data_IF_138915112138
#
_entry.id   IF_138915112138
#
_cell.length_a   1.000
_cell.length_b   1.000
_cell.length_c   1.000
_cell.angle_alpha   90.00
_cell.angle_beta   90.00
_cell.angle_gamma   90.00
#
_symmetry.space_group_name_H-M   'P 1'
#
loop_
_entity.id
_entity.type
_entity.pdbx_description
1 polymer ?
#
# COMPACT_ATOMS: atom_id res chain seq x y z
N UNK A 1 8.27 4.73 15.94
CA UNK A 1 9.91 4.31 15.79
C UNK A 1 10.92 4.48 15.31
N UNK A 2 10.80 3.84 14.17
CA UNK A 2 11.64 3.72 12.86
C UNK A 2 11.91 4.58 11.88
N UNK A 3 11.60 5.81 11.54
CA UNK A 3 12.09 6.75 10.93
C UNK A 3 13.43 7.38 10.97
N UNK A 4 13.69 6.98 12.44
CA UNK A 4 14.84 7.08 13.11
C UNK A 4 16.54 6.10 12.00
N UNK A 5 15.45 5.05 11.55
CA UNK A 5 16.50 3.97 10.64
C UNK A 5 16.70 4.22 9.80
N UNK A 6 16.30 4.89 9.04
CA UNK A 6 16.38 5.21 7.41
C UNK A 6 17.26 6.65 7.01
N UNK A 7 17.57 6.21 6.27
CA UNK A 7 18.48 7.52 5.53
C UNK A 7 17.72 8.35 4.81
N UNK A 8 17.60 9.98 4.97
CA UNK A 8 16.85 10.78 4.59
C UNK A 8 17.33 11.50 3.18
N UNK A 9 18.17 10.95 2.53
CA UNK A 9 19.29 11.25 1.16
C UNK A 9 18.68 10.24 0.55
N UNK A 10 19.41 8.36 0.58
CA UNK A 10 18.31 7.30 0.07
C UNK A 10 17.42 6.89 0.17
N UNK A 11 16.64 7.28 1.09
CA UNK A 11 15.29 6.57 2.03
C UNK A 11 15.62 4.94 2.04
N UNK A 12 16.70 4.38 2.30
CA UNK A 12 16.81 2.98 2.51
C UNK A 12 17.58 3.05 3.98
N UNK A 13 17.42 1.53 4.72
CA UNK A 13 17.63 1.57 5.75
C UNK A 13 19.45 2.19 5.89
N UNK A 14 19.94 2.40 7.05
CA UNK A 14 21.58 2.90 7.26
C UNK A 14 22.31 1.48 7.11
N UNK A 15 23.29 1.53 5.94
CA UNK A 15 24.15 0.22 5.89
C UNK A 15 25.47 0.72 6.90
N UNK A 16 25.96 2.09 6.48
CA UNK A 16 26.98 2.65 7.07
C UNK A 16 26.68 4.38 7.83
N UNK A 17 25.87 4.18 8.51
CA UNK A 17 25.30 5.61 9.58
C UNK A 17 26.13 6.67 9.80
N UNK A 18 26.45 8.08 9.20
CA UNK A 18 27.08 9.00 9.51
C UNK A 18 26.04 10.08 9.82
N UNK A 19 26.88 10.88 11.56
CA UNK A 19 26.36 11.94 12.04
C UNK A 19 27.07 13.53 11.82
N UNK A 20 26.29 14.02 10.77
CA UNK A 20 26.80 15.51 10.86
C UNK A 20 26.87 16.30 11.85
N UNK A 21 27.43 17.30 12.30
CA UNK A 21 27.72 18.57 13.67
C UNK A 21 26.17 19.50 13.41
N UNK A 22 25.41 19.04 12.34
CA UNK A 22 23.97 19.48 11.80
C UNK A 22 23.25 18.45 12.76
N UNK A 23 23.72 17.56 13.31
CA UNK A 23 23.05 16.70 14.63
C UNK A 23 21.61 15.57 13.83
N UNK A 24 22.06 15.66 12.22
CA UNK A 24 21.14 14.90 11.40
C UNK A 24 22.29 13.73 10.87
N UNK A 25 21.72 12.35 10.64
CA UNK A 25 22.42 11.02 10.43
C UNK A 25 21.97 10.84 8.87
N UNK A 26 22.69 10.31 8.37
CA UNK A 26 22.89 10.34 6.46
C UNK A 26 23.90 8.84 6.31
N UNK A 27 23.68 8.41 4.97
CA UNK A 27 24.30 7.37 4.84
C UNK A 27 25.58 7.63 4.14
N UNK A 28 26.74 6.98 4.68
CA UNK A 28 28.10 7.23 4.26
C UNK A 28 28.29 8.20 2.96
N UNK A 29 28.22 7.21 1.94
CA UNK A 29 28.33 7.32 0.49
C UNK A 29 27.71 8.38 -0.11
N UNK A 30 26.17 8.23 0.09
CA UNK A 30 25.23 9.81 -0.23
C UNK A 30 25.43 10.93 0.08
N UNK A 31 25.65 10.81 1.56
CA UNK A 31 25.85 12.65 1.92
C UNK A 31 27.43 12.89 1.20
N UNK A 32 28.62 11.96 1.79
CA UNK A 32 29.71 12.14 0.96
C UNK A 32 29.34 12.71 -0.69
N UNK A 33 28.78 12.17 -1.24
CA UNK A 33 28.57 12.63 -2.69
C UNK A 33 27.89 14.11 -2.47
N UNK A 34 26.73 14.07 -1.70
CA UNK A 34 25.98 15.66 -1.96
C UNK A 34 26.85 16.42 -1.56
N UNK A 35 27.67 16.59 -0.24
CA UNK A 35 28.87 17.21 0.15
C UNK A 35 29.57 17.66 -1.71
N UNK A 36 30.41 16.71 -1.67
CA UNK A 36 31.22 17.55 -2.83
C UNK A 36 30.89 18.22 -3.91
N UNK A 37 29.05 18.03 -4.08
CA UNK A 37 28.95 18.78 -5.44
C UNK A 37 28.05 20.01 -4.28
N UNK A 38 27.33 20.05 -3.96
CA UNK A 38 26.93 21.13 -3.13
C UNK A 38 27.47 21.74 -1.89
N UNK A 39 28.03 21.36 -1.22
CA UNK A 39 29.30 22.13 0.11
C UNK A 39 28.29 22.25 1.19
N UNK A 40 27.16 21.57 1.59
CA UNK A 40 25.85 21.56 2.70
C UNK A 40 24.95 20.57 2.65
N UNK A 41 24.58 20.87 4.25
CA UNK A 41 23.51 19.89 4.53
C UNK A 41 22.35 20.07 3.85
N UNK A 42 21.75 17.98 3.06
CA UNK A 42 20.60 18.72 2.56
C UNK A 42 19.54 18.81 3.18
N UNK A 43 19.55 18.50 4.56
CA UNK A 43 18.32 19.53 5.58
C UNK A 43 18.47 20.26 5.74
N UNK A 44 19.14 20.93 6.74
CA UNK A 44 19.36 22.25 6.86
C UNK A 44 19.83 23.58 6.42
N UNK A 45 20.78 22.94 4.85
CA UNK A 45 21.52 24.26 4.14
C UNK A 45 22.48 24.73 4.72
N UNK A 46 23.13 24.27 5.59
CA UNK A 46 24.17 24.56 6.39
C UNK A 46 25.50 24.30 5.67
N UNK A 47 26.36 24.68 5.95
CA UNK A 47 28.20 24.34 5.83
C UNK A 47 28.62 23.21 6.38
N UNK A 48 28.68 21.73 5.46
CA UNK A 48 28.79 20.60 6.00
C UNK A 48 30.27 20.44 5.55
N UNK A 49 31.58 19.31 5.52
CA UNK A 49 32.53 19.04 5.21
C UNK A 49 32.33 17.43 5.91
N UNK A 50 33.09 16.57 4.75
CA UNK A 50 33.17 15.63 4.69
C UNK A 50 34.03 14.87 6.78
N UNK A 51 35.30 15.58 6.12
CA UNK A 51 35.84 15.51 7.96
C UNK A 51 35.18 15.19 9.12
N UNK A 52 33.67 16.23 9.00
CA UNK A 52 32.77 16.45 10.14
C UNK A 52 32.35 15.26 10.25
N UNK A 53 32.12 14.81 9.46
CA UNK A 53 31.25 12.87 9.43
C UNK A 53 31.39 11.94 10.37
N UNK A 54 30.58 11.73 11.75
CA UNK A 54 31.36 11.00 12.35
C UNK A 54 30.46 9.63 12.34
N UNK A 55 30.59 7.99 12.31
CA UNK A 55 30.08 7.10 12.18
C UNK A 55 29.09 7.07 13.05
N UNK A 56 27.66 6.78 13.27
CA UNK A 56 26.80 6.47 14.03
C UNK A 56 26.70 4.99 14.74
N UNK A 57 27.61 4.69 15.29
CA UNK A 57 27.81 2.97 15.94
C UNK A 57 26.37 2.36 16.32
N UNK A 58 25.61 3.68 17.42
CA UNK A 58 24.46 3.57 17.89
C UNK A 58 23.44 2.76 16.49
N UNK A 59 23.45 3.84 16.02
CA UNK A 59 22.28 3.32 14.80
C UNK A 59 22.71 2.18 14.05
N UNK A 60 23.71 2.07 13.74
CA UNK A 60 24.37 1.14 13.17
C UNK A 60 24.01 -0.20 13.24
N UNK A 61 23.87 -0.42 15.40
CA UNK A 61 23.55 -1.57 16.13
C UNK A 61 21.74 -1.62 16.09
N UNK A 62 21.55 -0.90 16.29
CA UNK A 62 19.54 -0.73 15.88
C UNK A 62 19.53 -1.33 14.58
N UNK A 63 20.12 -0.92 13.17
CA UNK A 63 19.55 -1.11 11.86
C UNK A 63 20.18 -2.87 12.00
N UNK A 64 21.36 -2.99 12.75
CA UNK A 64 21.79 -4.68 12.36
C UNK A 64 20.68 -5.63 13.20
N UNK A 65 20.21 -5.21 14.44
CA UNK A 65 19.67 -5.95 15.31
C UNK A 65 18.19 -6.00 14.64
N UNK A 66 17.69 -4.66 13.78
CA UNK A 66 16.43 -4.71 13.16
C UNK A 66 16.30 -5.68 11.87
N UNK A 67 17.21 -5.76 11.30
CA UNK A 67 17.86 -6.85 9.81
C UNK A 67 17.49 -8.16 10.28
N UNK A 68 18.42 -8.51 11.16
CA UNK A 68 18.98 -9.67 12.20
C UNK A 68 17.39 -9.90 12.40
N UNK A 69 16.49 -9.28 13.53
CA UNK A 69 15.30 -9.81 13.67
C UNK A 69 13.99 -10.14 12.52
N UNK A 70 14.52 -9.21 11.54
CA UNK A 70 13.45 -9.44 10.30
C UNK A 70 13.98 -11.13 9.01
N UNK A 71 15.33 -11.27 9.45
CA UNK A 71 16.06 -12.26 8.73
C UNK A 71 15.46 -13.56 9.87
N UNK A 72 15.10 -13.57 11.04
CA UNK A 72 15.29 -14.61 12.15
C UNK A 72 13.72 -15.57 11.87
N UNK A 73 13.83 -16.51 12.56
CA UNK A 73 13.11 -18.26 12.05
C UNK A 73 11.57 -17.23 12.63
N UNK A 74 11.76 -16.27 12.94
CA UNK A 74 10.10 -15.89 13.62
C UNK A 74 9.68 -15.06 12.52
N UNK A 75 10.09 -15.21 10.85
CA UNK A 75 9.36 -14.65 9.85
C UNK A 75 9.11 -15.83 8.85
N UNK A 76 9.19 -16.99 9.45
CA UNK A 76 8.93 -17.95 8.74
C UNK A 76 8.08 -19.45 9.48
N UNK A 77 7.25 -19.25 9.15
CA UNK A 77 6.16 -20.18 9.24
C UNK A 77 5.93 -21.94 8.32
N UNK A 78 5.75 -22.87 9.43
CA UNK A 78 5.52 -23.96 8.84
C UNK A 78 4.06 -24.81 9.32
N UNK A 79 3.14 -24.84 7.95
CA UNK A 79 1.44 -25.32 7.51
C UNK A 79 2.01 -26.74 8.03
N UNK A 80 0.95 -26.90 8.89
CA UNK A 80 0.72 -28.19 9.93
C UNK A 80 1.48 -28.19 11.09
N UNK A 81 2.29 -27.18 11.60
CA UNK A 81 3.42 -26.78 12.48
C UNK A 81 3.07 -25.83 13.38
N UNK A 82 3.12 -24.76 12.64
CA UNK A 82 2.80 -23.20 13.45
C UNK A 82 1.32 -22.99 13.19
N UNK A 83 0.28 -23.22 11.55
CA UNK A 83 -0.40 -22.87 11.25
C UNK A 83 -1.01 -23.71 10.73
N UNK A 84 -2.39 -23.87 10.63
CA UNK A 84 -3.07 -24.79 9.47
C UNK A 84 -4.52 -23.87 8.85
N UNK A 85 -5.27 -24.21 7.57
CA UNK A 85 -6.30 -23.94 7.24
C UNK A 85 -7.22 -24.10 8.21
N UNK A 86 -8.37 -23.46 8.31
CA UNK A 86 -9.54 -23.90 8.98
C UNK A 86 -10.55 -24.94 8.01
N UNK A 87 -10.09 -23.95 6.40
CA UNK A 87 -11.38 -25.00 5.19
C UNK A 87 -10.54 -25.08 4.17
N UNK A 88 -10.79 -25.91 3.42
CA UNK A 88 -10.22 -26.04 1.99
C UNK A 88 -10.85 -25.57 1.27
N UNK A 89 -11.78 -24.38 1.44
CA UNK A 89 -12.76 -23.25 0.35
C UNK A 89 -12.06 -22.25 0.83
N UNK A 90 -11.33 -21.59 -0.13
CA UNK A 90 -10.93 -20.41 0.19
C UNK A 90 -11.71 -19.23 0.53
N UNK A 91 -11.76 -17.98 1.27
CA UNK A 91 -12.98 -17.14 1.60
C UNK A 91 -12.72 -16.27 0.70
N UNK A 92 -11.58 -16.23 -0.41
CA UNK A 92 -11.61 -15.65 -1.44
C UNK A 92 -10.38 -15.82 -2.68
N UNK A 93 -10.85 -16.09 -4.03
CA UNK A 93 -10.53 -16.12 -4.51
C UNK A 93 -10.47 -15.55 -5.99
N UNK A 94 -9.20 -15.15 -6.69
CA UNK A 94 -9.31 -14.24 -8.16
C UNK A 94 -7.81 -15.02 -8.98
N UNK A 95 -7.75 -14.70 -10.00
CA UNK A 95 -6.66 -14.95 -10.97
C UNK A 95 -5.23 -14.48 -10.49
N UNK A 96 -4.76 -15.41 -9.80
CA UNK A 96 -3.52 -15.72 -9.38
C UNK A 96 -3.26 -15.39 -7.61
N UNK A 97 -4.80 -15.34 -7.11
CA UNK A 97 -4.31 -14.90 -5.58
C UNK A 97 -5.77 -16.02 -4.93
N UNK A 98 -5.39 -16.34 -3.84
CA UNK A 98 -6.45 -17.04 -2.82
C UNK A 98 -6.19 -16.92 -1.59
N UNK A 99 -7.37 -16.61 -0.68
CA UNK A 99 -7.39 -16.69 0.58
C UNK A 99 -7.53 -17.33 1.39
N UNK A 100 -7.55 -18.15 2.33
CA UNK A 100 -7.90 -19.36 3.02
C UNK A 100 -7.48 -18.82 4.53
N UNK A 101 -9.09 -18.62 5.45
CA UNK A 101 -9.21 -18.46 6.79
C UNK A 101 -8.13 -19.89 7.47
N UNK A 102 -7.43 -19.06 8.06
CA UNK A 102 -6.17 -20.56 9.24
C UNK A 102 -6.31 -19.59 10.85
N UNK A 103 -5.54 -20.58 11.51
CA UNK A 103 -5.50 -20.78 12.86
C UNK A 103 -3.84 -21.18 13.62
N UNK A 104 -3.79 -20.26 14.51
CA UNK A 104 -2.64 -21.39 15.33
C UNK A 104 -2.80 -22.35 15.60
N UNK A 105 -1.54 -23.38 15.63
CA UNK A 105 -1.62 -24.60 15.99
C UNK A 105 -0.79 -24.38 17.43
N UNK A 106 -0.50 -23.81 17.86
CA UNK A 106 0.29 -23.45 19.29
C UNK A 106 -0.77 -22.29 20.35
N UNK A 107 -1.07 -22.84 21.52
CA UNK A 107 -2.12 -22.20 22.22
C UNK A 107 -1.64 -20.95 22.44
N UNK A 108 -1.96 -19.68 22.32
CA UNK A 108 -1.09 -18.44 23.29
C UNK A 108 -2.81 -17.75 22.76
N UNK A 109 -3.67 -17.56 23.12
CA UNK A 109 -5.03 -16.75 23.49
C UNK A 109 -4.41 -15.33 22.96
N UNK A 110 -3.54 -14.85 23.34
CA UNK A 110 -3.28 -13.41 22.91
C UNK A 110 -2.96 -13.17 21.42
N UNK A 111 -2.84 -14.00 20.76
CA UNK A 111 -2.47 -13.81 19.17
C UNK A 111 -3.63 -13.45 18.04
N UNK A 112 -3.29 -12.70 17.32
CA UNK A 112 -4.92 -12.50 16.35
C UNK A 112 -4.92 -13.01 15.53
N UNK A 113 -6.60 -13.19 15.01
CA UNK A 113 -6.68 -13.62 13.76
C UNK A 113 -6.00 -13.91 12.78
N UNK A 114 -6.01 -15.11 11.88
CA UNK A 114 -4.59 -14.71 10.94
C UNK A 114 -5.92 -15.69 9.45
N UNK A 115 -5.18 -15.52 8.40
CA UNK A 115 -5.47 -15.99 7.09
C UNK A 115 -3.96 -16.39 6.72
N UNK A 116 -4.00 -16.99 5.34
CA UNK A 116 -2.93 -17.55 4.42
C UNK A 116 -3.78 -16.76 3.42
N UNK A 117 -2.59 -15.62 2.46
CA UNK A 117 -2.85 -15.39 1.52
C UNK A 117 -1.67 -15.98 0.50
N UNK A 118 -2.37 -17.07 -0.32
CA UNK A 118 -1.48 -17.67 -1.12
C UNK A 118 -1.69 -16.69 -3.06
N UNK A 119 -0.05 -16.64 -3.30
CA UNK A 119 -0.09 -15.56 -4.32
C UNK A 119 0.71 -16.55 -5.64
N UNK A 120 0.38 -16.60 -6.69
CA UNK A 120 0.25 -17.94 -7.70
C UNK A 120 0.89 -16.84 -8.91
N UNK A 121 2.13 -17.45 -9.38
CA UNK A 121 2.99 -16.51 -10.51
C UNK A 121 4.55 -16.69 -10.37
N UNK A 122 4.74 -16.18 -11.70
CA UNK A 122 6.46 -15.76 -11.55
C UNK A 122 6.66 -14.94 -10.73
N UNK A 123 5.95 -13.78 -10.12
CA UNK A 123 6.13 -12.71 -9.62
C UNK A 123 5.85 -12.64 -8.30
N UNK A 124 5.59 -14.01 -7.94
CA UNK A 124 5.17 -13.93 -6.65
C UNK A 124 5.79 -13.86 -5.36
N UNK A 125 7.41 -14.18 -5.54
CA UNK A 125 8.17 -13.63 -4.71
C UNK A 125 8.67 -12.49 -4.31
N UNK A 126 9.04 -11.37 -5.67
CA UNK A 126 8.65 -10.19 -5.58
C UNK A 126 7.91 -9.00 -4.67
N UNK A 127 6.62 -10.07 -5.31
CA UNK A 127 5.35 -9.10 -4.40
C UNK A 127 5.30 -9.37 -3.18
N UNK A 128 5.76 -10.75 -2.80
CA UNK A 128 5.40 -10.57 -1.05
C UNK A 128 6.78 -10.01 -0.13
N UNK A 129 7.56 -9.76 -0.94
CA UNK A 129 8.72 -9.03 -0.16
C UNK A 129 7.88 -7.23 0.12
N UNK A 130 7.24 -6.68 -0.63
CA UNK A 130 6.75 -5.60 0.14
C UNK A 130 6.03 -5.95 1.07
N UNK A 131 5.03 -6.92 1.21
CA UNK A 131 4.39 -6.88 2.03
C UNK A 131 5.09 -6.90 3.65
N UNK A 132 6.06 -7.88 3.29
CA UNK A 132 6.86 -7.98 4.59
C UNK A 132 7.77 -6.23 4.89
N UNK A 133 7.99 -5.38 4.09
CA UNK A 133 8.34 -4.08 4.82
C UNK A 133 7.23 -3.21 4.56
N UNK A 134 6.45 -3.36 4.15
CA UNK A 134 5.11 -2.28 4.91
C UNK A 134 4.49 -2.46 6.09
N UNK A 135 4.37 -3.85 6.15
CA UNK A 135 3.45 -4.11 7.41
C UNK A 135 3.45 -3.39 8.46
N UNK A 136 4.52 -2.47 8.70
CA UNK A 136 5.19 -1.82 9.89
C UNK A 136 3.58 -0.46 10.17
N UNK A 137 3.12 0.25 9.19
CA UNK A 137 2.09 1.25 8.87
C UNK A 137 0.75 0.44 9.64
N UNK A 138 0.17 1.37 10.85
CA UNK A 138 -1.16 0.98 11.51
C UNK A 138 -2.37 0.75 10.82
N UNK A 139 -2.44 1.57 9.23
CA UNK A 139 -3.27 1.24 8.46
C UNK A 139 -3.07 0.90 7.18
N UNK A 140 -1.92 -0.37 6.94
CA UNK A 140 -1.70 -1.51 6.11
C UNK A 140 -1.93 -2.81 6.77
N UNK A 141 -2.37 -3.72 6.20
CA UNK A 141 -2.98 -4.84 6.62
C UNK A 141 -1.70 -5.54 6.77
N UNK A 142 -1.26 -6.04 8.18
CA UNK A 142 0.07 -6.77 8.94
C UNK A 142 0.23 -8.38 8.19
N UNK A 143 1.35 -8.02 7.57
CA UNK A 143 2.29 -9.31 7.23
C UNK A 143 3.15 -9.65 8.11
N UNK A 144 2.88 -11.28 8.69
CA UNK A 144 3.86 -11.99 10.08
C UNK A 144 4.75 -12.23 9.59
N UNK A 145 4.66 -13.33 8.10
CA UNK A 145 5.53 -13.97 7.80
C UNK A 145 5.58 -14.98 6.45
N UNK A 146 6.12 -15.59 5.60
CA UNK A 146 5.75 -16.57 4.93
C UNK A 146 5.88 -17.75 5.21
N UNK A 147 4.92 -18.50 4.59
CA UNK A 147 4.30 -19.79 5.23
C UNK A 147 5.22 -20.92 4.08
N UNK A 148 5.49 -22.29 4.77
CA UNK A 148 6.39 -23.03 3.84
C UNK A 148 5.33 -24.65 3.99
N UNK A 149 4.99 -24.97 3.26
CA UNK A 149 4.63 -26.51 2.88
C UNK A 149 5.39 -27.80 2.91
N UNK A 150 5.77 -28.05 4.16
CA UNK A 150 6.59 -29.14 4.51
C UNK A 150 8.32 -28.91 4.13
N UNK A 151 8.83 -30.13 4.29
CA UNK A 151 10.31 -30.76 3.97
C UNK A 151 10.57 -31.27 2.60
N UNK A 152 9.53 -31.59 1.97
CA UNK A 152 9.48 -32.19 0.26
C UNK A 152 9.76 -30.67 -1.11
N UNK A 153 10.19 -29.73 -0.67
CA UNK A 153 10.30 -28.35 -1.41
C UNK A 153 11.22 -29.15 -2.84
N UNK A 154 10.10 -29.79 -3.53
CA UNK A 154 10.87 -30.83 -4.78
C UNK A 154 10.05 -29.31 -5.75
N UNK A 155 11.00 -29.22 -6.31
CA UNK A 155 10.85 -27.95 -7.51
C UNK A 155 10.06 -27.54 -8.66
N UNK A 156 8.49 -27.62 -7.91
CA UNK A 156 7.27 -27.45 -8.38
C UNK A 156 6.79 -26.39 -7.80
N UNK A 157 7.42 -26.13 -7.08
CA UNK A 157 6.86 -24.96 -5.70
C UNK A 157 7.71 -23.06 -6.27
N UNK A 158 8.08 -23.40 -7.60
CA UNK A 158 8.74 -21.98 -7.78
C UNK A 158 8.28 -20.95 -7.93
N UNK A 159 6.87 -20.95 -8.22
CA UNK A 159 6.12 -19.88 -8.81
C UNK A 159 4.61 -19.87 -7.90
N UNK A 160 4.88 -19.64 -6.48
CA UNK A 160 3.70 -19.50 -5.73
C UNK A 160 4.62 -19.59 -4.27
N UNK A 161 3.50 -18.05 -3.60
CA UNK A 161 4.10 -17.77 -2.35
C UNK A 161 2.93 -17.48 -0.66
N UNK A 162 3.05 -18.25 -0.13
CA UNK A 162 2.19 -18.14 0.95
C UNK A 162 2.30 -17.09 1.96
N UNK A 163 1.93 -16.44 2.13
CA UNK A 163 2.06 -15.15 3.47
C UNK A 163 0.62 -14.91 4.43
N UNK A 164 1.64 -15.47 5.28
CA UNK A 164 1.00 -15.17 6.85
C UNK A 164 0.06 -13.52 6.97
N UNK A 165 -1.03 -13.19 7.25
CA UNK A 165 -1.71 -11.95 7.55
C UNK A 165 -2.79 -12.20 8.40
N UNK A 166 -2.80 -10.99 9.08
CA UNK A 166 -3.74 -10.82 10.40
C UNK A 166 -5.09 -10.52 8.94
N UNK A 167 -6.02 -11.25 9.69
CA UNK A 167 -7.78 -11.44 9.58
C UNK A 167 -8.59 -10.14 10.01
N UNK A 168 -8.96 -9.52 8.96
CA UNK A 168 -10.30 -8.24 9.21
C UNK A 168 -11.54 -9.52 9.41
N UNK A 169 -12.11 -9.19 10.85
CA UNK A 169 -13.15 -9.66 11.11
C UNK A 169 -14.45 -9.52 10.44
N UNK A 170 -14.62 -7.80 10.38
CA UNK A 170 -15.11 -7.58 9.68
C UNK A 170 -15.90 -7.14 8.24
N UNK A 171 -14.92 -7.78 7.21
CA UNK A 171 -14.14 -8.11 6.20
C UNK A 171 -13.79 -6.57 5.77
N UNK A 172 -14.18 -6.73 4.42
CA UNK A 172 -14.01 -5.22 3.22
C UNK A 172 -14.83 -4.51 3.83
N UNK A 173 -14.69 -2.95 3.83
CA UNK A 173 -15.26 -1.83 3.66
C UNK A 173 -16.59 -1.88 2.65
N UNK A 174 -16.46 -2.35 1.93
CA UNK A 174 -17.65 -2.52 0.54
C UNK A 174 -18.73 -3.11 1.12
N UNK A 175 -18.17 -4.58 1.63
CA UNK A 175 -19.30 -5.69 2.35
C UNK A 175 -20.18 -4.96 3.74
N UNK A 176 -19.27 -3.98 4.31
CA UNK A 176 -19.36 -3.29 5.61
C UNK A 176 -20.63 -2.52 4.74
N UNK A 177 -20.60 -1.78 3.67
CA UNK A 177 -21.73 -0.32 3.20
C UNK A 177 -22.71 -1.23 2.97
N UNK A 178 -22.79 -2.64 2.44
CA UNK A 178 -24.23 -3.16 2.00
C UNK A 178 -24.81 -3.79 3.02
N UNK A 179 -24.39 -3.91 4.01
CA UNK A 179 -25.51 -4.53 5.50
C UNK A 179 -25.28 -3.89 6.33
N UNK A 180 -24.42 -2.44 6.15
CA UNK A 180 -24.51 -1.01 7.78
C UNK A 180 -24.62 -0.05 6.70
N UNK A 181 -25.70 1.42 7.48
CA UNK A 181 -25.41 2.15 7.09
C UNK A 181 -24.28 2.75 8.10
N UNK A 182 -23.34 3.44 7.18
CA UNK A 182 -22.37 4.42 8.21
C UNK A 182 -22.39 6.17 8.10
N UNK A 183 -22.74 6.33 9.25
CA UNK A 183 -22.02 7.92 8.96
C UNK A 183 -21.14 8.48 8.90
N UNK A 184 -21.56 9.94 8.17
CA UNK A 184 -20.48 10.80 8.24
C UNK A 184 -19.07 10.54 8.96
N UNK A 185 -19.42 10.84 9.77
CA UNK A 185 -18.46 10.77 11.37
C UNK A 185 -17.52 9.94 11.05
N UNK A 186 -17.79 8.33 11.14
CA UNK A 186 -17.25 7.25 10.45
C UNK A 186 -16.45 7.06 10.06
N UNK A 187 -16.96 7.51 8.38
CA UNK A 187 -16.98 7.45 7.04
C UNK A 187 -15.24 8.72 7.36
N UNK A 188 -15.28 9.73 7.51
CA UNK A 188 -13.98 10.74 7.54
C UNK A 188 -13.14 10.04 8.87
N UNK A 189 -13.43 9.37 9.87
CA UNK A 189 -12.47 8.85 10.44
C UNK A 189 -11.78 7.61 9.93
N UNK A 190 -12.80 6.92 9.12
CA UNK A 190 -11.69 6.00 8.56
C UNK A 190 -10.88 6.64 7.17
N UNK A 191 -11.24 7.83 6.46
CA UNK A 191 -10.35 7.91 5.33
C UNK A 191 -9.43 8.66 5.95
N UNK A 192 -9.49 9.32 7.22
CA UNK A 192 -8.32 8.96 7.68
C UNK A 192 -6.77 8.31 7.90
N UNK A 193 -7.77 7.59 8.26
CA UNK A 193 -6.84 6.21 8.04
C UNK A 193 -6.18 5.59 6.62
N UNK A 194 -6.97 6.06 5.83
CA UNK A 194 -6.50 5.54 4.80
C UNK A 194 -5.50 6.64 4.21
N UNK A 195 -5.98 7.48 4.11
CA UNK A 195 -5.61 8.86 4.02
C UNK A 195 -3.87 9.14 3.98
N UNK A 196 -3.96 8.56 5.22
CA UNK A 196 -2.06 8.23 6.42
C UNK A 196 -1.88 6.80 5.34
N UNK A 197 -2.43 5.53 5.48
CA UNK A 197 -1.58 4.83 4.64
C UNK A 197 -0.86 5.58 3.22
N UNK A 198 -1.88 6.07 2.39
CA UNK A 198 -1.62 6.37 0.95
C UNK A 198 -0.76 7.05 1.51
N UNK A 199 -0.23 7.81 2.34
CA UNK A 199 1.07 9.06 2.41
C UNK A 199 2.51 8.39 2.24
N UNK A 200 2.62 7.03 3.40
CA UNK A 200 3.20 5.69 3.39
C UNK A 200 3.51 4.82 2.39
N UNK A 201 2.88 5.13 1.56
CA UNK A 201 2.73 4.24 0.10
C UNK A 201 3.67 4.96 -0.84
N UNK A 202 3.15 6.51 -0.82
CA UNK A 202 3.55 7.45 -1.61
C UNK A 202 4.93 7.95 -1.31
N UNK A 203 5.31 7.76 0.23
CA UNK A 203 6.84 8.08 0.46
C UNK A 203 8.05 6.79 0.53
N UNK A 204 7.40 5.70 0.10
CA UNK A 204 7.67 4.51 -0.12
C UNK A 204 8.36 4.42 -2.11
N UNK A 205 7.88 5.14 -2.71
CA UNK A 205 7.78 5.41 -3.89
C UNK A 205 6.83 4.32 -4.45
N UNK A 206 5.85 3.97 -3.45
CA UNK A 206 4.54 2.46 -4.11
C UNK A 206 3.67 3.36 -4.10
N UNK A 207 2.61 2.69 -5.43
CA UNK A 207 1.33 3.42 -6.36
C UNK A 207 0.96 2.46 -5.82
N UNK A 208 -0.69 2.47 -4.98
CA UNK A 208 -1.75 1.35 -4.57
C UNK A 208 -1.96 1.36 -6.42
N UNK A 209 -2.84 2.06 -7.20
CA UNK A 209 -3.18 1.60 -8.24
C UNK A 209 -4.30 0.90 -8.82
N UNK A 210 -5.03 0.26 -7.50
CA UNK A 210 -6.69 -0.01 -7.13
C UNK A 210 -6.69 -0.07 -5.95
N UNK A 211 -6.97 1.27 -5.60
CA UNK A 211 -7.91 2.29 -4.43
C UNK A 211 -9.08 1.95 -5.05
N UNK A 212 -10.11 1.10 -3.77
CA UNK A 212 -11.40 1.27 -3.70
C UNK A 212 -11.68 0.50 -2.27
N UNK A 213 -13.67 0.59 -1.98
CA UNK A 213 -13.71 -0.08 -1.12
C UNK A 213 -13.46 -1.03 -0.98
N UNK A 214 -13.21 -2.06 -1.80
CA UNK A 214 -13.20 -3.64 -1.39
C UNK A 214 -11.53 -3.81 -1.21
N UNK A 215 -10.60 -2.91 -1.24
CA UNK A 215 -9.68 -2.81 -0.65
C UNK A 215 -9.22 -2.07 0.14
N UNK A 216 -10.23 -1.53 1.16
CA UNK A 216 -9.97 -1.54 2.57
C UNK A 216 -10.66 -2.09 3.51
N UNK A 217 -10.09 -3.16 4.20
CA UNK A 217 -10.10 -3.99 5.33
C UNK A 217 -10.63 -3.47 6.40
N UNK A 218 -11.56 -3.70 7.10
CA UNK A 218 -12.30 -3.31 8.87
C UNK A 218 -11.89 -4.69 9.86
N UNK A 219 -11.23 -3.93 10.94
CA UNK A 219 -10.76 -4.35 11.79
C UNK A 219 -11.57 -4.27 13.06
N UNK A 220 -11.98 -3.17 13.22
CA UNK A 220 -12.78 -2.79 14.07
C UNK A 220 -14.35 -1.83 13.50
N UNK A 221 -15.47 -2.31 13.63
CA UNK A 221 -16.18 -1.35 13.79
C UNK A 221 -17.34 -1.04 15.14
N UNK A 222 -16.81 0.22 15.37
CA UNK A 222 -18.11 0.97 16.15
C UNK A 222 -18.85 2.05 16.18
N UNK A 223 -20.42 2.09 16.00
CA UNK A 223 -20.90 2.87 15.45
C UNK A 223 -21.10 4.22 16.64
N UNK A 224 -20.72 3.91 17.38
CA UNK A 224 -20.84 4.76 18.60
C UNK A 224 -19.69 5.97 18.78
N UNK A 225 -18.71 4.81 18.69
CA UNK A 225 -16.84 5.50 18.97
C UNK A 225 -16.38 5.75 17.43
N UNK A 226 -16.62 6.92 16.67
CA UNK A 226 -15.91 7.12 15.16
C UNK A 226 -14.33 6.87 15.40
N UNK A 227 -13.65 6.87 16.69
CA UNK A 227 -12.09 6.98 16.91
C UNK A 227 -12.22 5.88 17.35
N UNK A 228 -12.78 4.50 17.79
CA UNK A 228 -12.41 3.39 17.56
C UNK A 228 -12.08 2.51 16.42
N UNK A 229 -13.14 2.95 15.26
CA UNK A 229 -12.80 2.24 13.91
C UNK A 229 -11.54 2.01 13.40
N UNK A 230 -11.67 0.92 13.48
CA UNK A 230 -9.60 0.75 12.61
C UNK A 230 -9.77 -0.20 10.89
N UNK A 231 -9.42 0.43 10.12
CA UNK A 231 -9.11 0.28 8.45
C UNK A 231 -7.98 0.19 8.23
N UNK A 232 -7.64 -1.01 7.10
CA UNK A 232 -6.44 -0.93 6.61
C UNK A 232 -6.45 -1.45 5.31
N UNK A 233 -5.14 -0.65 4.33
CA UNK A 233 -5.62 -0.83 3.23
C UNK A 233 -4.53 -2.56 2.86
N UNK A 234 -5.21 -2.90 2.02
CA UNK A 234 -4.84 -4.51 1.24
C UNK A 234 -4.14 -3.90 -0.38
N UNK A 235 -3.64 -4.91 -1.10
CA UNK A 235 -3.51 -5.12 -2.19
C UNK A 235 -3.26 -3.90 -3.17
N UNK A 236 -2.05 -3.54 -2.38
CA UNK A 236 -1.67 -2.01 -3.11
C UNK A 236 0.09 -2.80 -3.86
N UNK A 237 0.45 -1.71 -5.19
CA UNK A 237 1.76 -2.20 -5.28
C UNK A 237 1.28 -3.47 -6.96
N UNK A 238 0.49 -4.08 -6.82
CA UNK A 238 0.17 -5.42 -8.54
C UNK A 238 -0.05 -4.56 -9.72
N UNK A 239 -0.44 -2.86 -9.63
CA UNK A 239 -0.34 -2.00 -11.09
C UNK A 239 0.87 -2.05 -11.80
N UNK A 240 0.72 -1.58 -13.33
CA UNK A 240 1.81 -2.23 -14.47
C UNK A 240 2.74 -1.82 -14.40
N UNK A 241 3.38 -0.89 -13.44
CA UNK A 241 4.41 0.03 -13.45
C UNK A 241 4.98 0.91 -12.32
N UNK A 242 4.72 0.39 -11.03
CA UNK A 242 5.59 0.58 -10.13
C UNK A 242 7.08 0.47 -10.80
N UNK A 243 8.57 0.69 -10.24
CA UNK A 243 9.71 1.03 -10.89
C UNK A 243 10.44 -0.62 -10.77
N UNK A 244 9.74 -1.35 -10.45
CA UNK A 244 9.75 -3.12 -10.34
C UNK A 244 8.66 -4.09 -11.71
N UNK A 245 8.04 -3.55 -12.24
CA UNK A 245 7.25 -3.51 -13.80
C UNK A 245 7.60 -3.44 -15.13
N UNK A 246 9.05 -2.40 -14.53
CA UNK A 246 9.49 -2.37 -15.92
C UNK A 246 9.56 -2.77 -16.80
N UNK A 247 9.13 -2.81 -18.20
CA UNK A 247 9.15 -3.96 -19.20
C UNK A 247 10.52 -4.81 -19.60
N UNK A 248 10.79 -6.08 -18.57
CA UNK A 248 11.80 -6.99 -19.29
C UNK A 248 10.87 -7.97 -20.81
N UNK A 249 10.79 -7.48 -21.71
CA UNK A 249 10.52 -7.89 -22.80
C UNK A 249 9.58 -9.23 -23.13
N UNK A 250 8.70 -9.65 -21.92
CA UNK A 250 8.14 -10.44 -22.00
C UNK A 250 6.73 -10.21 -22.10
N UNK A 251 5.88 -10.47 -22.93
CA UNK A 251 4.35 -9.94 -23.16
C UNK A 251 3.33 -11.32 -22.37
N UNK A 252 3.86 -11.39 -21.20
CA UNK A 252 2.98 -12.73 -20.46
C UNK A 252 1.82 -11.92 -19.50
N UNK A 253 1.03 -12.33 -20.34
CA UNK A 253 -0.64 -12.15 -20.03
C UNK A 253 -1.30 -12.33 -18.31
N UNK A 254 -0.40 -11.58 -17.20
CA UNK A 254 -0.77 -12.04 -15.90
C UNK A 254 -2.09 -10.91 -15.71
N UNK A 255 -2.50 -11.33 -14.95
CA UNK A 255 -3.99 -10.70 -14.31
C UNK A 255 -3.41 -8.90 -14.02
N UNK A 256 -2.33 -8.72 -13.72
CA UNK A 256 -1.34 -7.44 -13.88
C UNK A 256 -1.88 -6.07 -14.86
N UNK A 257 -2.77 -6.67 -16.20
CA UNK A 257 -3.40 -5.88 -17.00
C UNK A 257 -4.45 -5.29 -17.15
N UNK A 258 -5.00 -5.75 -16.02
CA UNK A 258 -6.78 -5.11 -16.22
C UNK A 258 -6.50 -3.90 -15.10
N UNK A 259 -6.77 -2.77 -16.06
CA UNK A 259 -6.89 -1.40 -15.31
C UNK A 259 -8.52 -1.39 -14.53
N UNK A 260 -8.68 -0.93 -13.56
CA UNK A 260 -9.91 -0.89 -12.80
C UNK A 260 -10.59 0.29 -13.62
N UNK A 261 -11.22 0.21 -14.34
CA UNK A 261 -11.40 1.34 -14.99
C UNK A 261 -12.33 2.66 -14.35
N UNK A 262 -13.34 1.95 -13.68
CA UNK A 262 -14.08 2.48 -13.12
C UNK A 262 -13.78 3.38 -12.00
N UNK A 263 -12.70 3.24 -11.78
CA UNK A 263 -11.63 4.18 -10.08
C UNK A 263 -10.53 4.51 -10.72
N UNK A 264 -10.10 4.29 -12.16
CA UNK A 264 -8.66 4.98 -12.99
C UNK A 264 -9.01 6.14 -13.00
N UNK A 265 -7.76 7.18 -12.73
CA UNK A 265 -7.53 8.44 -13.08
C UNK A 265 -7.79 8.69 -14.68
N UNK A 266 -8.29 9.55 -15.34
CA UNK A 266 -8.10 9.90 -16.54
C UNK A 266 -6.68 9.87 -17.71
N UNK A 267 -6.01 10.13 -17.13
CA UNK A 267 -4.36 9.95 -17.57
C UNK A 267 -4.01 8.21 -17.32
N UNK A 268 -4.51 7.61 -16.93
CA UNK A 268 -4.13 6.00 -16.62
C UNK A 268 -5.28 5.41 -17.68
N UNK A 269 -6.22 6.31 -17.42
CA UNK A 269 -7.07 5.35 -18.97
C UNK A 269 -6.74 6.22 -20.19
N UNK A 270 -6.04 6.72 -20.48
CA UNK A 270 -5.84 7.63 -21.62
C UNK A 270 -4.33 6.61 -21.45
N UNK A 271 -3.78 5.42 -21.05
CA UNK A 271 -2.93 4.92 -21.35
C UNK A 271 -1.40 5.73 -20.98
N UNK A 272 -1.50 6.60 -20.04
CA UNK A 272 -0.50 7.15 -19.62
C UNK A 272 -0.11 6.58 -18.11
N UNK A 273 1.00 7.07 -17.42
CA UNK A 273 1.58 6.40 -16.31
C UNK A 273 0.97 6.27 -14.98
N UNK A 274 0.47 5.52 -14.37
CA UNK A 274 0.24 5.74 -12.70
C UNK A 274 1.18 6.89 -12.10
N UNK A 275 1.05 7.05 -10.96
CA UNK A 275 1.58 8.40 -10.25
C UNK A 275 0.76 7.96 -8.60
N UNK A 276 1.65 8.52 -7.70
CA UNK A 276 0.94 9.59 -6.52
C UNK A 276 -0.70 10.02 -7.01
N UNK A 277 -0.70 10.50 -7.72
CA UNK A 277 -1.87 11.67 -8.13
C UNK A 277 -2.56 10.84 -9.13
N UNK A 278 -2.93 9.63 -9.75
CA UNK A 278 -3.73 8.54 -9.67
C UNK A 278 -4.46 7.92 -9.09
N UNK A 279 -3.51 7.81 -7.88
CA UNK A 279 -4.32 7.20 -6.37
C UNK A 279 -5.04 8.20 -5.87
N UNK A 280 -4.73 9.61 -5.78
CA UNK A 280 -4.93 10.43 -5.27
C UNK A 280 -6.58 10.54 -6.19
N UNK A 281 -6.84 10.12 -7.05
CA UNK A 281 -8.02 10.70 -8.12
C UNK A 281 -8.87 9.01 -7.53
N UNK A 282 -8.13 8.15 -7.61
CA UNK A 282 -8.89 6.81 -6.61
C UNK A 282 -9.27 6.93 -5.79
N UNK A 283 -9.02 8.10 -4.52
CA UNK A 283 -9.06 8.21 -3.48
C UNK A 283 -10.50 8.91 -3.32
N UNK A 284 -10.26 10.13 -4.19
CA UNK A 284 -11.68 10.38 -4.74
C UNK A 284 -12.69 9.27 -4.93
N UNK A 285 -12.81 8.24 -5.98
CA UNK A 285 -13.69 7.70 -6.68
C UNK A 285 -13.99 6.87 -5.13
N UNK A 286 -13.04 6.32 -4.07
CA UNK A 286 -13.42 5.55 -3.08
C UNK A 286 -14.12 6.26 -2.34
N UNK A 287 -14.22 7.46 -2.04
CA UNK A 287 -14.76 8.23 -1.09
C UNK A 287 -16.45 8.17 -1.45
N UNK A 288 -16.32 8.30 -2.75
CA UNK A 288 -17.49 8.37 -3.46
C UNK A 288 -18.23 7.21 -3.59
N UNK A 289 -17.80 6.02 -3.43
CA UNK A 289 -18.41 4.81 -3.68
C UNK A 289 -18.67 4.53 -1.75
N UNK A 290 -18.30 5.11 -0.69
CA UNK A 290 -18.07 4.98 0.25
C UNK A 290 -19.40 5.28 1.12
N UNK A 291 -19.78 6.87 0.49
CA UNK A 291 -21.01 7.85 0.57
C UNK A 291 -22.23 7.07 -0.23
N UNK A 292 -21.78 6.74 -1.48
CA UNK A 292 -22.88 6.24 -2.10
C UNK A 292 -23.53 4.87 -1.41
N UNK A 293 -22.94 3.98 -0.71
CA UNK A 293 -23.23 3.27 0.10
C UNK A 293 -23.08 1.91 -0.93
N UNK A 294 -21.36 2.18 -1.04
CA UNK A 294 -21.09 0.86 -1.99
C UNK A 294 -21.83 0.85 -3.73
N UNK A 295 -22.37 2.05 -4.29
CA UNK A 295 -22.62 1.41 -5.47
C UNK A 295 -21.58 1.79 -6.38
N UNK A 296 -21.69 0.85 -7.58
CA UNK A 296 -20.76 1.06 -8.33
C UNK A 296 -20.56 2.04 -9.52
N UNK A 297 -19.29 2.88 -9.06
CA UNK A 297 -19.07 4.35 -9.83
C UNK A 297 -19.78 4.10 -11.45
N UNK A 298 -19.53 4.79 -12.12
CA UNK A 298 -20.47 5.35 -13.19
C UNK A 298 -21.39 3.96 -13.62
N UNK A 299 -22.66 4.10 -12.91
CA UNK A 299 -23.35 2.77 -12.74
C UNK A 299 -24.19 2.85 -14.08
N UNK A 300 -24.61 4.38 -14.13
CA UNK A 300 -25.54 4.61 -15.46
C UNK A 300 -24.73 4.51 -17.05
N UNK A 301 -23.47 3.77 -16.70
CA UNK A 301 -22.70 3.13 -18.39
C UNK A 301 -22.53 1.72 -18.33
N UNK A 302 -23.27 1.62 -19.64
CA UNK A 302 -23.51 0.14 -20.01
C UNK A 302 -21.93 -0.34 -20.09
N UNK A 303 -20.93 0.23 -20.41
CA UNK A 303 -19.20 -0.49 -20.37
C UNK A 303 -18.69 0.19 -19.88
N UNK A 304 -17.02 -0.28 -19.67
CA UNK A 304 -15.93 0.32 -19.21
C UNK A 304 -15.54 1.39 -20.59
N UNK A 305 -15.87 0.63 -21.76
CA UNK A 305 -15.14 1.99 -22.69
C UNK A 305 -16.12 3.40 -22.92
N UNK A 306 -16.97 3.26 -22.50
CA UNK A 306 -18.22 4.47 -22.19
C UNK A 306 -17.77 4.91 -21.35
N UNK A 307 -17.42 4.72 -20.09
CA UNK A 307 -16.96 5.40 -18.64
C UNK A 307 -15.41 5.62 -18.97
N UNK A 308 -14.67 4.89 -19.61
CA UNK A 308 -13.60 5.78 -20.18
C UNK A 308 -13.72 6.78 -20.87
N UNK A 309 -14.48 6.89 -22.05
CA UNK A 309 -14.81 7.87 -22.56
C UNK A 309 -15.30 9.26 -22.43
N UNK A 310 -15.98 8.89 -20.78
CA UNK A 310 -16.81 9.88 -20.42
C UNK A 310 -15.91 10.87 -19.40
N UNK A 311 -15.12 10.11 -18.73
CA UNK A 311 -13.75 10.22 -17.93
C UNK A 311 -12.85 11.12 -18.25
N UNK A 312 -12.29 10.84 -19.38
CA UNK A 312 -10.99 11.49 -20.44
C UNK A 312 -12.18 12.99 -21.33
N UNK A 313 -12.64 12.47 -21.40
CA UNK A 313 -13.95 14.02 -21.75
C UNK A 313 -13.93 15.01 -20.42
N UNK A 314 -13.66 14.79 -19.18
CA UNK A 314 -13.96 15.50 -17.87
C UNK A 314 -14.82 15.50 -16.91
N UNK A 315 -16.09 14.66 -17.77
CA UNK A 315 -17.13 13.68 -16.86
C UNK A 315 -16.67 13.57 -15.35
N UNK A 316 -17.91 14.12 -14.32
CA UNK A 316 -17.42 14.16 -13.36
C UNK A 316 -18.81 12.95 -12.42
N UNK A 317 -18.41 12.45 -10.95
CA UNK A 317 -19.56 12.01 -10.72
C UNK A 317 -20.54 12.76 -9.83
N UNK A 318 -21.37 12.45 -9.54
CA UNK A 318 -22.44 13.31 -9.18
C UNK A 318 -22.49 13.06 -7.56
N UNK A 319 -22.49 14.44 -7.19
CA UNK A 319 -22.31 14.65 -5.40
C UNK A 319 -23.54 13.38 -4.89
N UNK A 320 -23.15 12.15 -4.15
CA UNK A 320 -23.83 11.73 -3.63
C UNK A 320 -25.05 12.42 -2.37
N UNK A 321 -26.14 11.95 -1.86
CA UNK A 321 -27.20 12.82 -1.40
C UNK A 321 -26.99 12.64 0.19
N UNK A 322 -26.26 11.92 0.71
CA UNK A 322 -25.90 11.97 1.88
C UNK A 322 -24.24 12.06 2.45
N UNK A 323 -23.48 12.53 1.10
CA UNK A 323 -22.30 13.41 1.38
C UNK A 323 -22.32 14.71 1.72
N UNK A 324 -21.78 15.21 2.97
CA UNK A 324 -22.10 17.05 2.61
C UNK A 324 -21.31 17.98 1.90
N UNK A 325 -21.74 19.37 1.83
CA UNK A 325 -20.70 19.91 0.79
C UNK A 325 -19.42 20.07 0.92
N UNK A 326 -19.33 20.48 2.29
CA UNK A 326 -17.82 20.16 2.85
C UNK A 326 -17.42 19.24 2.14
N UNK A 327 -17.60 17.92 2.68
CA UNK A 327 -16.76 16.84 1.76
C UNK A 327 -16.87 16.44 0.96
N UNK A 328 -18.12 16.98 -0.08
CA UNK A 328 -17.86 16.82 -1.90
C UNK A 328 -17.00 17.99 -2.50
N UNK A 329 -16.86 18.80 -1.97
CA UNK A 329 -15.53 19.71 -1.78
C UNK A 329 -13.74 19.34 -1.79
N UNK A 330 -13.85 18.32 -0.85
CA UNK A 330 -12.71 17.34 -0.67
C UNK A 330 -12.38 16.58 -1.84
N UNK A 331 -14.02 15.55 -1.71
CA UNK A 331 -13.80 14.56 -3.08
C UNK A 331 -13.45 14.98 -4.50
N UNK A 332 -14.10 16.70 -4.80
CA UNK A 332 -13.36 17.22 -6.25
C UNK A 332 -12.41 17.81 -6.12
N UNK A 333 -11.88 18.29 -5.11
CA UNK A 333 -10.27 18.44 -4.99
C UNK A 333 -9.44 17.26 -5.84
N UNK A 334 -9.85 15.80 -5.11
CA UNK A 334 -8.98 15.07 -5.72
C UNK A 334 -9.42 14.60 -7.18
N UNK A 335 -10.02 14.63 -7.73
CA UNK A 335 -10.45 14.78 -8.91
C UNK A 335 -9.85 16.22 -10.19
N UNK A 336 -9.70 17.14 -9.12
CA UNK A 336 -8.81 18.37 -10.03
C UNK A 336 -7.41 18.11 -9.79
N UNK A 337 -6.76 17.78 -8.73
CA UNK A 337 -5.24 17.75 -8.36
C UNK A 337 -4.69 16.89 -9.49
N UNK A 338 -4.88 15.86 -10.23
CA UNK A 338 -4.45 15.01 -10.79
C UNK A 338 -4.52 15.52 -11.97
N UNK A 339 -5.32 16.45 -12.39
CA UNK A 339 -5.56 17.23 -14.07
C UNK A 339 -4.86 18.45 -14.10
N UNK A 340 -4.54 19.41 -12.94
CA UNK A 340 -3.80 20.56 -12.93
C UNK A 340 -2.13 20.41 -12.61
N UNK A 341 -1.70 19.11 -13.00
CA UNK A 341 -0.27 19.22 -12.84
C UNK A 341 0.29 18.45 -14.61
N UNK A 342 -1.12 18.49 -15.62
CA UNK A 342 -0.61 18.72 -16.84
C UNK A 342 -0.45 19.93 -17.53
N UNK A 343 -0.65 20.82 -17.01
CA UNK A 343 -0.31 22.64 -17.39
C UNK A 343 1.09 22.89 -16.72
N UNK A 344 1.68 22.46 -15.72
CA UNK A 344 3.25 22.77 -15.52
C UNK A 344 4.08 21.82 -16.08
N UNK A 345 3.78 20.98 -17.21
CA UNK A 345 4.77 20.10 -17.99
C UNK A 345 4.67 20.48 -19.40
N UNK A 346 3.69 21.22 -19.86
CA UNK A 346 3.67 21.85 -20.91
C UNK A 346 3.96 23.22 -21.57
N UNK A 347 4.42 23.78 -20.50
CA UNK A 347 5.73 25.44 -20.80
C UNK A 347 7.34 24.94 -20.76
N UNK A 348 7.78 24.48 -21.84
CA UNK A 348 8.66 24.78 -22.51
C UNK A 348 8.96 26.22 -23.56
N UNK A 349 8.78 27.46 -23.25
CA UNK A 349 8.81 28.89 -23.83
C UNK A 349 10.38 29.09 -23.70
#
# INVERSE_FOLDING_TARGET
MHDSLICPITFDLFRDPVVGEDGHTYEREAITKWIREHGTSPLTREPLTVEALRPNRTLKKLVDEFETASRSKHFQFKLGVDVKTKSHRALFQTFGKAIYEAEWLKDNDSRPRIVLLKIDGARAKKEASFYVDLTRHPNIVRTFGLVHSGDNDDDDAQNSVTLLQELAPEGSLYEVLQHIGLNENILQAMFLQITDAMIFLAHNGIIHGDLACRNVLVFRLDKQEPHKNIVKLTDFGISRHSKLYAPTNSVARTTINIVPTRYAAPEVLANEQYSEKSDVYSMGVLMWEAYSKGKIPWSQSNSDNEVKRQVTQGEKLQKPNNCSTQMWSVIESCFILSLCLRTSRLDPS
#
